data_IF_569363705152
#
_entry.id   IF_569363705152
#
_cell.length_a   1.000
_cell.length_b   1.000
_cell.length_c   1.000
_cell.angle_alpha   90.00
_cell.angle_beta   90.00
_cell.angle_gamma   90.00
#
_symmetry.space_group_name_H-M   'P 1'
#
loop_
_entity.id
_entity.type
_entity.pdbx_description
1 polymer ?
#
# COMPACT_ATOMS: atom_id res chain seq x y z
N UNK A 1 3.26 14.17 -65.25
CA UNK A 1 3.26 12.86 -65.43
C UNK A 1 4.24 13.00 -63.92
N UNK A 2 3.59 11.91 -63.48
CA UNK A 2 4.55 11.24 -61.77
C UNK A 2 3.66 12.23 -60.70
N UNK A 3 2.85 12.61 -60.24
CA UNK A 3 2.52 12.90 -58.69
C UNK A 3 0.96 12.55 -58.48
N UNK A 4 0.62 11.21 -58.44
CA UNK A 4 -0.87 10.98 -58.14
C UNK A 4 -0.58 9.28 -57.78
N UNK A 5 0.46 9.09 -57.94
CA UNK A 5 0.72 7.39 -57.79
C UNK A 5 1.28 7.13 -55.70
N UNK A 6 1.71 8.20 -55.02
CA UNK A 6 2.41 8.25 -53.64
C UNK A 6 0.95 8.02 -52.68
N UNK A 7 -0.35 9.15 -52.80
CA UNK A 7 -1.44 9.19 -51.95
C UNK A 7 -1.75 7.90 -51.97
N UNK A 8 -2.06 6.90 -52.86
CA UNK A 8 -2.93 5.45 -52.68
C UNK A 8 -2.14 4.43 -52.27
N UNK A 9 -1.31 4.10 -52.04
CA UNK A 9 -0.03 3.27 -51.45
C UNK A 9 -0.06 3.22 -49.49
N UNK A 10 -0.45 4.89 -49.47
CA UNK A 10 -0.54 4.83 -47.70
C UNK A 10 -1.47 4.37 -47.48
N UNK A 11 -2.88 4.43 -48.11
CA UNK A 11 -4.28 4.06 -47.56
C UNK A 11 -4.48 2.34 -47.70
N UNK A 12 -3.78 2.07 -48.75
CA UNK A 12 -4.12 0.57 -48.68
C UNK A 12 -3.11 -0.03 -47.64
N UNK A 13 -2.18 0.52 -46.88
CA UNK A 13 -1.35 -0.26 -45.61
C UNK A 13 -2.56 -0.66 -44.52
N UNK A 14 -3.72 0.79 -44.31
CA UNK A 14 -4.36 1.15 -43.30
C UNK A 14 -5.29 -0.06 -43.00
N UNK A 15 -6.06 -0.43 -44.24
CA UNK A 15 -6.64 -1.52 -44.22
C UNK A 15 -6.75 -2.79 -43.61
N UNK A 16 -5.30 -3.17 -44.54
CA UNK A 16 -4.65 -4.62 -44.08
C UNK A 16 -4.49 -4.71 -42.62
N UNK A 17 -3.64 -3.58 -41.95
CA UNK A 17 -3.91 -3.79 -40.43
C UNK A 17 -4.87 -4.27 -39.38
N UNK A 18 -5.60 -3.31 -39.95
CA UNK A 18 -7.53 -3.57 -38.90
C UNK A 18 -7.86 -5.22 -39.52
N UNK A 19 -7.77 -5.52 -40.54
CA UNK A 19 -8.40 -7.30 -40.57
C UNK A 19 -7.46 -8.01 -40.20
N UNK A 20 -6.13 -7.76 -39.93
CA UNK A 20 -5.23 -9.18 -38.87
C UNK A 20 -5.80 -9.00 -37.63
N UNK A 21 -5.63 -7.53 -37.04
CA UNK A 21 -6.44 -7.69 -35.40
C UNK A 21 -7.78 -8.29 -35.35
N UNK A 22 -8.50 -7.93 -36.35
CA UNK A 22 -9.96 -9.12 -35.68
C UNK A 22 -9.93 -10.20 -36.34
N UNK A 23 -8.46 -10.45 -37.08
CA UNK A 23 -8.90 -12.29 -37.29
C UNK A 23 -7.85 -13.14 -36.35
N UNK A 24 -7.40 -12.54 -35.34
CA UNK A 24 -6.75 -12.69 -34.17
C UNK A 24 -7.77 -12.66 -33.24
N UNK A 25 -8.42 -12.73 -33.17
CA UNK A 25 -9.80 -12.23 -31.88
C UNK A 25 -10.88 -13.11 -32.11
N UNK A 26 -10.37 -14.31 -33.35
CA UNK A 26 -11.15 -15.56 -33.55
C UNK A 26 -10.66 -16.86 -33.36
N UNK A 27 -9.36 -17.24 -32.87
CA UNK A 27 -8.27 -18.29 -32.93
C UNK A 27 -8.63 -18.79 -31.39
N UNK A 28 -8.99 -17.90 -30.44
CA UNK A 28 -8.80 -18.05 -28.88
C UNK A 28 -9.96 -18.80 -28.62
N UNK A 29 -11.29 -19.61 -29.17
CA UNK A 29 -11.95 -20.87 -28.48
C UNK A 29 -11.43 -22.05 -29.13
N UNK A 30 -10.37 -22.04 -28.68
CA UNK A 30 -10.01 -23.85 -28.78
C UNK A 30 -10.70 -24.16 -27.36
N UNK A 31 -11.72 -25.07 -27.17
CA UNK A 31 -12.12 -25.64 -26.19
C UNK A 31 -11.04 -26.57 -25.84
N UNK A 32 -9.77 -26.28 -24.38
CA UNK A 32 -9.48 -27.03 -23.84
C UNK A 32 -10.06 -27.28 -22.40
N UNK A 33 -10.97 -27.77 -22.32
CA UNK A 33 -11.56 -28.62 -21.21
C UNK A 33 -10.12 -29.08 -20.65
N UNK A 34 -9.50 -28.53 -19.65
CA UNK A 34 -8.69 -28.96 -18.69
C UNK A 34 -9.93 -29.44 -17.98
N UNK A 35 -9.76 -30.49 -17.40
CA UNK A 35 -9.93 -31.36 -16.36
C UNK A 35 -9.16 -31.24 -15.11
N UNK A 36 -8.91 -29.59 -14.86
CA UNK A 36 -8.26 -29.68 -13.55
C UNK A 36 -9.27 -30.48 -12.70
N UNK A 37 -9.01 -31.34 -12.23
CA UNK A 37 -10.15 -31.31 -11.01
C UNK A 37 -10.34 -30.43 -9.74
N UNK A 38 -11.47 -29.80 -9.74
CA UNK A 38 -11.27 -28.89 -8.87
C UNK A 38 -11.20 -29.48 -7.87
N UNK A 39 -9.82 -30.22 -7.40
CA UNK A 39 -9.59 -30.27 -5.64
C UNK A 39 -9.81 -29.19 -4.72
N UNK A 40 -11.01 -29.84 -4.09
CA UNK A 40 -11.86 -29.41 -3.19
C UNK A 40 -11.11 -27.78 -2.69
N UNK A 41 -12.10 -26.66 -3.42
CA UNK A 41 -11.94 -25.80 -2.77
C UNK A 41 -12.47 -25.86 -1.74
N UNK A 42 -12.64 -26.38 -0.47
CA UNK A 42 -13.47 -26.19 0.33
C UNK A 42 -12.27 -27.12 1.59
N UNK A 43 -10.77 -27.32 1.29
CA UNK A 43 -9.67 -27.50 2.13
C UNK A 43 -8.85 -26.10 2.33
N UNK A 44 -9.22 -25.15 1.87
CA UNK A 44 -8.24 -24.16 2.15
C UNK A 44 -8.44 -23.16 2.89
N UNK A 45 -9.94 -23.19 3.14
CA UNK A 45 -10.29 -22.35 4.73
C UNK A 45 -11.40 -23.24 5.42
N UNK A 46 -10.89 -24.14 6.33
CA UNK A 46 -10.76 -24.36 7.49
C UNK A 46 -10.40 -23.21 8.23
N UNK A 47 -11.63 -22.76 8.55
CA UNK A 47 -11.44 -21.46 9.32
C UNK A 47 -11.09 -22.04 11.01
N UNK A 48 -9.62 -21.47 11.10
CA UNK A 48 -9.13 -21.88 12.60
C UNK A 48 -9.73 -21.09 13.05
N UNK A 49 -10.44 -21.50 14.16
CA UNK A 49 -11.17 -20.98 15.35
C UNK A 49 -10.09 -21.06 16.33
N UNK A 50 -9.05 -20.21 15.96
CA UNK A 50 -7.90 -19.47 16.41
C UNK A 50 -8.42 -18.91 18.15
N UNK A 51 -8.50 -19.43 19.59
CA UNK A 51 -8.58 -18.90 20.76
C UNK A 51 -7.48 -18.12 21.16
N UNK A 52 -7.56 -17.33 22.64
CA UNK A 52 -6.60 -16.82 23.76
C UNK A 52 -6.15 -18.00 24.45
N UNK A 53 -6.68 -18.59 24.34
CA UNK A 53 -6.46 -20.39 25.10
C UNK A 53 -6.01 -21.08 24.62
N UNK A 54 -5.65 -21.05 23.10
CA UNK A 54 -4.88 -22.10 22.56
C UNK A 54 -3.33 -21.57 22.74
N UNK A 55 -2.84 -20.51 23.46
CA UNK A 55 -1.93 -19.94 23.44
C UNK A 55 -1.08 -19.82 25.23
N UNK A 56 0.06 -20.12 25.25
CA UNK A 56 0.67 -20.14 27.06
C UNK A 56 0.02 -19.12 27.58
N UNK A 57 -0.09 -19.30 29.10
CA UNK A 57 -0.94 -18.25 29.89
C UNK A 57 -0.44 -16.87 30.35
N UNK A 58 1.03 -16.92 29.76
CA UNK A 58 1.79 -16.13 29.42
C UNK A 58 2.51 -15.54 28.31
N UNK A 59 1.67 -15.76 27.05
CA UNK A 59 1.73 -15.19 25.65
C UNK A 59 1.30 -14.11 25.67
N UNK A 60 2.09 -13.37 25.07
CA UNK A 60 1.57 -11.58 25.38
C UNK A 60 1.53 -11.15 23.67
N UNK A 61 0.10 -10.57 23.68
CA UNK A 61 -0.22 -9.63 22.39
C UNK A 61 -0.33 -8.43 22.46
N UNK A 62 0.66 -7.97 21.85
CA UNK A 62 0.56 -6.36 21.34
C UNK A 62 0.43 -5.75 19.78
N UNK A 63 0.09 -4.80 19.90
CA UNK A 63 0.32 -4.20 18.72
C UNK A 63 1.18 -3.08 18.47
N UNK A 64 2.03 -2.74 17.26
CA UNK A 64 2.87 -1.84 16.81
C UNK A 64 2.47 -0.47 16.41
N UNK A 65 3.59 0.33 16.26
CA UNK A 65 3.43 1.49 15.77
C UNK A 65 4.50 2.30 15.42
N UNK A 66 4.75 3.33 14.53
CA UNK A 66 5.86 4.06 14.27
C UNK A 66 5.67 5.72 14.61
N UNK A 67 6.60 6.13 15.52
CA UNK A 67 6.63 7.97 15.59
C UNK A 67 6.28 8.41 13.61
N UNK A 68 7.09 8.57 12.88
CA UNK A 68 6.24 8.94 11.67
C UNK A 68 5.52 8.67 10.87
N UNK A 69 4.73 7.33 11.61
CA UNK A 69 3.47 7.14 10.81
C UNK A 69 2.06 7.76 11.75
N UNK A 70 2.30 7.78 13.09
CA UNK A 70 1.88 8.01 13.35
C UNK A 70 0.92 9.72 14.50
N UNK A 71 2.19 10.00 15.15
CA UNK A 71 3.06 11.25 15.32
C UNK A 71 1.52 12.57 15.22
N UNK A 72 2.26 12.80 14.11
CA UNK A 72 1.78 14.00 13.16
C UNK A 72 2.26 15.20 13.50
N UNK A 73 1.89 16.10 14.32
CA UNK A 73 2.13 17.45 14.86
C UNK A 73 3.48 17.84 14.78
N UNK A 74 3.89 18.00 13.47
CA UNK A 74 5.35 18.02 12.89
C UNK A 74 5.78 19.15 13.25
N UNK A 75 5.21 20.19 13.47
CA UNK A 75 5.90 21.89 13.89
C UNK A 75 5.39 22.23 15.27
N UNK A 76 4.95 20.89 16.06
CA UNK A 76 4.72 21.63 17.03
C UNK A 76 5.50 20.89 18.38
N UNK A 77 5.28 21.18 20.16
CA UNK A 77 6.49 21.26 20.43
C UNK A 77 7.89 21.20 20.28
N UNK A 78 8.28 22.21 19.47
CA UNK A 78 9.70 22.19 18.89
C UNK A 78 10.36 21.04 18.06
N UNK A 79 9.61 20.12 17.73
CA UNK A 79 10.24 18.66 16.88
C UNK A 79 10.83 19.92 15.11
N UNK A 80 12.08 19.32 15.43
CA UNK A 80 12.56 19.27 13.64
C UNK A 80 12.12 18.75 13.00
N UNK A 81 12.62 18.94 11.80
CA UNK A 81 12.14 17.65 10.67
C UNK A 81 13.51 16.75 10.46
N UNK A 82 12.68 15.31 10.10
CA UNK A 82 13.45 14.08 10.00
C UNK A 82 13.47 14.11 8.81
N UNK A 83 14.47 13.36 7.90
CA UNK A 83 14.25 12.75 6.29
C UNK A 83 13.04 12.69 5.91
N UNK A 84 12.32 11.87 6.81
CA UNK A 84 11.12 11.41 6.03
C UNK A 84 10.23 12.66 5.83
N UNK A 85 10.09 13.67 6.66
CA UNK A 85 9.64 15.28 6.72
C UNK A 85 9.77 15.24 5.21
N UNK A 86 10.92 15.13 4.83
CA UNK A 86 11.69 16.14 3.58
C UNK A 86 11.69 15.23 2.52
N UNK A 87 10.94 14.31 2.93
CA UNK A 87 11.15 13.41 1.80
C UNK A 87 9.78 13.46 0.82
N UNK A 88 8.70 13.60 2.05
CA UNK A 88 7.39 13.90 1.63
C UNK A 88 6.84 15.15 1.19
N UNK A 89 7.79 16.28 1.77
CA UNK A 89 8.02 17.50 0.71
C UNK A 89 8.43 17.77 -0.45
N UNK A 90 9.34 16.47 -1.16
CA UNK A 90 10.17 16.64 -1.99
C UNK A 90 9.40 15.68 -3.16
N UNK A 91 8.67 14.75 -2.52
CA UNK A 91 8.74 13.82 -3.68
C UNK A 91 7.25 13.44 -3.41
N UNK A 92 6.20 14.41 -4.14
CA UNK A 92 4.89 13.71 -3.01
C UNK A 92 4.22 13.01 -4.37
N UNK A 93 4.97 13.08 -5.10
CA UNK A 93 4.46 12.44 -6.81
C UNK A 93 4.76 10.97 -6.84
N UNK A 94 6.05 10.33 -5.62
CA UNK A 94 6.16 8.90 -5.34
C UNK A 94 5.35 8.67 -3.89
N UNK A 95 4.69 9.14 -2.92
CA UNK A 95 3.31 8.67 -2.38
C UNK A 95 2.17 8.63 -2.78
N UNK A 96 2.09 7.60 -3.11
CA UNK A 96 0.74 7.29 -3.02
C UNK A 96 -0.59 7.84 -2.09
N UNK A 97 -1.37 8.45 -2.36
CA UNK A 97 -2.41 8.96 -2.09
C UNK A 97 -2.10 10.68 -1.35
N UNK A 98 -0.49 11.05 -1.59
CA UNK A 98 -0.43 12.26 -1.31
C UNK A 98 -0.12 12.10 0.32
N UNK A 99 0.03 11.62 0.83
CA UNK A 99 -0.10 11.10 2.47
C UNK A 99 1.31 12.43 2.84
N UNK A 100 1.23 12.52 4.12
CA UNK A 100 2.44 13.45 4.65
C UNK A 100 2.51 13.67 6.23
N UNK A 101 3.36 13.59 6.64
CA UNK A 101 3.51 13.33 8.39
C UNK A 101 3.56 14.93 9.19
N UNK A 102 3.04 15.57 8.77
CA UNK A 102 2.35 16.55 9.18
C UNK A 102 1.02 16.25 10.12
N UNK A 103 0.33 15.87 9.35
CA UNK A 103 -1.20 15.30 10.87
C UNK A 103 -1.25 13.67 11.17
N UNK A 104 -0.17 12.93 10.08
CA UNK A 104 -0.87 11.37 10.37
C UNK A 104 -2.20 11.20 10.60
N UNK A 105 -2.26 10.18 11.94
CA UNK A 105 -3.41 9.87 12.86
C UNK A 105 -3.65 11.03 14.10
N UNK A 106 -2.73 11.83 13.98
CA UNK A 106 -2.84 12.81 15.22
C UNK A 106 -2.47 12.43 16.37
N UNK A 107 -1.71 11.26 16.68
CA UNK A 107 -1.60 10.67 18.01
C UNK A 107 -0.80 11.70 19.15
N UNK A 108 0.05 12.31 18.64
CA UNK A 108 0.47 13.24 19.49
C UNK A 108 -0.37 13.60 20.36
N UNK A 109 -1.21 14.05 19.52
CA UNK A 109 -2.92 14.84 20.86
C UNK A 109 -3.51 14.01 21.18
N UNK A 110 -3.96 12.85 20.55
CA UNK A 110 -4.78 11.91 21.05
C UNK A 110 -4.28 10.95 21.12
N UNK A 111 -3.29 10.77 22.24
CA UNK A 111 -2.74 9.61 23.00
C UNK A 111 -3.23 9.03 23.59
N UNK A 112 -4.26 9.51 24.21
CA UNK A 112 -5.29 9.25 25.41
C UNK A 112 -6.22 8.53 25.21
N UNK A 113 -6.67 9.06 23.88
CA UNK A 113 -7.79 7.94 22.98
C UNK A 113 -6.61 6.44 23.04
N UNK A 114 -5.71 6.87 21.78
CA UNK A 114 -5.10 5.32 21.48
C UNK A 114 -4.54 4.92 22.88
N UNK A 115 -4.52 4.87 23.91
CA UNK A 115 -4.43 3.86 25.06
C UNK A 115 -5.78 3.66 25.33
N UNK A 116 -6.63 4.07 24.98
CA UNK A 116 -7.95 3.68 25.83
C UNK A 116 -8.29 2.53 24.65
N UNK A 117 -8.21 2.71 23.04
CA UNK A 117 -8.83 1.94 22.60
C UNK A 117 -7.32 0.90 22.70
N UNK A 118 -6.76 0.66 22.89
CA UNK A 118 -5.56 -0.51 22.81
C UNK A 118 -6.20 -1.15 24.48
N UNK A 119 -6.59 -0.70 25.41
CA UNK A 119 -7.33 -1.30 26.80
C UNK A 119 -8.28 -2.08 26.22
N UNK A 120 -9.33 -1.21 25.09
CA UNK A 120 -10.36 -1.86 24.69
C UNK A 120 -10.74 -3.22 23.52
N UNK A 121 -9.45 -2.87 23.25
CA UNK A 121 -8.83 -4.11 22.15
C UNK A 121 -8.62 -5.51 22.71
N UNK A 122 -7.66 -5.57 24.35
CA UNK A 122 -7.61 -6.62 25.19
C UNK A 122 -6.63 -7.02 24.68
N UNK A 123 -5.36 -6.17 24.43
CA UNK A 123 -3.79 -6.34 24.11
C UNK A 123 -3.23 -6.55 25.63
N UNK A 124 -1.98 -7.42 25.87
CA UNK A 124 -1.07 -7.03 27.10
C UNK A 124 0.05 -6.16 26.44
N UNK A 125 0.64 -5.63 25.43
CA UNK A 125 1.85 -4.63 24.96
C UNK A 125 1.29 -4.05 24.04
N UNK A 126 2.00 -2.58 24.27
CA UNK A 126 1.72 -1.49 22.85
C UNK A 126 3.72 -1.16 22.83
N UNK A 127 3.95 -1.68 21.68
CA UNK A 127 5.47 -1.13 21.51
C UNK A 127 5.37 -0.26 20.48
N UNK A 128 5.73 1.56 20.56
CA UNK A 128 5.94 2.25 19.89
C UNK A 128 7.05 2.74 19.54
N UNK A 129 7.93 4.06 18.64
CA UNK A 129 8.73 4.16 18.73
C UNK A 129 8.95 5.93 19.18
N UNK A 130 9.89 6.65 19.50
CA UNK A 130 9.89 7.86 19.71
C UNK A 130 10.92 8.58 18.62
N UNK A 131 10.25 9.59 18.36
CA UNK A 131 10.55 10.53 17.19
C UNK A 131 11.92 11.37 17.87
N UNK A 132 12.94 10.78 17.61
CA UNK A 132 14.31 11.65 17.56
C UNK A 132 14.19 12.89 17.17
N UNK A 133 13.92 13.29 16.27
CA UNK A 133 13.53 15.12 15.64
C UNK A 133 12.51 15.47 17.05
N UNK A 134 12.12 14.89 17.67
CA UNK A 134 11.07 16.13 18.71
C UNK A 134 12.20 15.80 19.80
N UNK A 135 12.98 14.81 20.54
CA UNK A 135 13.88 14.97 21.87
C UNK A 135 15.03 15.48 21.34
N UNK A 136 15.50 15.55 20.05
CA UNK A 136 16.61 16.50 19.92
C UNK A 136 17.24 16.70 18.85
N UNK A 137 15.92 18.03 18.22
CA UNK A 137 15.96 18.70 17.64
C UNK A 137 17.25 19.33 16.68
N UNK A 138 17.47 19.67 15.33
CA UNK A 138 18.86 19.96 14.72
C UNK A 138 19.83 19.18 15.30
N UNK A 139 20.01 17.96 16.16
CA UNK A 139 21.47 17.45 16.36
C UNK A 139 21.57 15.68 15.76
N UNK A 140 21.53 15.82 14.15
CA UNK A 140 22.16 14.63 13.52
C UNK A 140 20.63 14.63 12.53
N UNK A 141 20.92 15.02 11.53
CA UNK A 141 19.91 14.24 10.40
C UNK A 141 20.68 13.16 9.38
N UNK A 142 21.18 12.27 9.40
CA UNK A 142 21.95 11.67 8.12
C UNK A 142 21.37 11.66 7.24
#
# INVERSE_FOLDING_TARGET
MVSSSLSLRLLQGLVGISAVVLLASLSANAQGESNLTVGDQNAYAKELCVKRSDFPKDFVFGVSTAAAQIEGSAKEGGRGPSIWDKFAEKFQEKIDGGGNMLTAIDSYNRIKDDVRLLKQLGVDSYRFSISWTRILPGKFCI
#
